data_IF_974695648704
#
_entry.id   IF_974695648704
#
_cell.length_a   1.000
_cell.length_b   1.000
_cell.length_c   1.000
_cell.angle_alpha   90.00
_cell.angle_beta   90.00
_cell.angle_gamma   90.00
#
_symmetry.space_group_name_H-M   'P 1'
#
loop_
_entity.id
_entity.type
_entity.pdbx_description
1 polymer ?
#
# COMPACT_ATOMS: atom_id res chain seq x y z
N UNK A 1 6.31 -6.75 5.32
CA UNK A 1 5.72 -6.53 4.77
C UNK A 1 5.06 -5.42 4.49
N UNK A 2 4.60 -4.28 3.48
CA UNK A 2 4.20 -3.00 3.45
C UNK A 2 2.95 -3.46 2.87
N UNK A 3 1.80 -2.24 2.71
CA UNK A 3 0.65 -2.67 1.57
C UNK A 3 0.86 -3.24 0.48
N UNK A 4 1.28 -2.25 0.45
CA UNK A 4 2.25 -2.06 -1.21
C UNK A 4 2.40 -3.60 -1.79
N UNK A 5 2.86 -3.65 -0.63
CA UNK A 5 3.91 -5.09 -1.36
C UNK A 5 2.61 -6.48 -1.23
N UNK A 6 2.21 -6.22 -0.38
CA UNK A 6 0.94 -7.35 0.12
C UNK A 6 -0.30 -6.96 -1.49
N UNK A 7 -0.91 -5.98 -1.61
CA UNK A 7 -1.65 -6.17 -3.02
C UNK A 7 -0.97 -6.06 -4.15
N UNK A 8 0.44 -6.27 -4.34
CA UNK A 8 1.39 -6.22 -5.68
C UNK A 8 0.82 -7.35 -6.01
N UNK A 9 0.40 -9.07 -4.56
CA UNK A 9 0.32 -10.16 -4.64
C UNK A 9 -1.04 -10.35 -5.29
N UNK A 10 -1.70 -9.64 -5.36
CA UNK A 10 -3.41 -9.64 -5.58
C UNK A 10 -3.58 -8.93 -7.64
N UNK A 11 -3.98 -10.06 -7.98
CA UNK A 11 -4.25 -9.81 -9.59
C UNK A 11 -5.14 -8.62 -9.60
N UNK A 12 -5.19 -8.33 -10.87
CA UNK A 12 -5.66 -6.68 -11.00
C UNK A 12 -5.64 -5.57 -9.76
N UNK A 13 -4.49 -5.54 -8.82
CA UNK A 13 -4.89 -4.35 -8.01
C UNK A 13 -4.01 -3.58 -8.47
N UNK A 14 -3.81 -1.90 -8.76
CA UNK A 14 -3.49 -0.69 -9.12
C UNK A 14 -2.45 -0.92 -7.80
N UNK A 15 -1.68 -0.77 -7.79
CA UNK A 15 -0.72 -0.91 -7.02
C UNK A 15 -0.13 0.66 -6.41
N UNK A 16 -0.11 1.83 -7.45
CA UNK A 16 0.37 3.03 -7.41
C UNK A 16 -0.51 3.68 -6.94
N UNK A 17 -1.66 3.28 -6.73
CA UNK A 17 -2.95 4.36 -6.38
C UNK A 17 -2.93 3.41 -4.67
N UNK A 18 -2.79 2.13 -4.35
CA UNK A 18 -2.78 1.44 -2.48
C UNK A 18 -2.74 2.60 -2.04
N UNK A 19 -1.73 3.15 -1.57
CA UNK A 19 -1.38 4.45 -0.63
C UNK A 19 -2.51 5.52 -0.45
N UNK A 20 -3.15 5.91 -1.76
CA UNK A 20 -3.94 7.04 -1.36
C UNK A 20 -5.41 6.39 -1.19
N UNK A 21 -5.61 5.07 -1.85
CA UNK A 21 -6.82 4.38 -1.05
C UNK A 21 -6.53 4.35 0.04
N UNK A 22 -5.68 3.83 0.88
CA UNK A 22 -5.64 3.67 2.28
C UNK A 22 -5.44 5.23 3.20
N UNK A 23 -5.01 6.47 2.46
CA UNK A 23 -5.26 7.68 2.84
C UNK A 23 -6.65 8.12 3.14
N UNK A 24 -7.50 7.66 2.10
CA UNK A 24 -9.01 7.94 1.96
C UNK A 24 -9.80 7.27 2.62
N UNK A 25 -9.76 6.30 3.30
CA UNK A 25 -9.94 5.46 4.30
C UNK A 25 -9.48 6.14 5.96
N UNK A 26 -8.30 6.98 6.11
CA UNK A 26 -7.54 7.64 7.67
C UNK A 26 -6.83 6.55 7.74
N UNK A 27 -6.39 5.41 6.96
CA UNK A 27 -5.13 4.94 7.67
C UNK A 27 -3.90 5.36 7.46
N UNK A 28 -3.88 6.21 6.40
CA UNK A 28 -2.34 6.64 6.02
C UNK A 28 -2.46 8.55 6.28
N UNK A 29 -1.39 9.08 6.17
CA UNK A 29 -1.62 10.58 5.81
C UNK A 29 -0.26 11.21 5.48
N UNK A 30 -0.10 12.01 4.33
CA UNK A 30 1.16 12.93 4.10
C UNK A 30 1.69 13.74 4.78
N UNK A 31 2.98 13.19 5.56
CA UNK A 31 3.65 13.99 6.69
C UNK A 31 4.38 15.21 5.84
N UNK A 32 4.83 15.35 4.11
CA UNK A 32 4.84 15.89 3.80
C UNK A 32 3.98 17.59 3.32
N UNK A 33 4.42 18.60 3.91
CA UNK A 33 4.00 19.75 3.73
C UNK A 33 3.68 20.49 2.78
N UNK A 34 4.88 20.27 1.74
CA UNK A 34 5.35 20.97 0.66
C UNK A 34 4.92 19.72 -0.75
N UNK A 35 3.90 20.46 -1.76
CA UNK A 35 3.17 19.82 -2.42
C UNK A 35 3.62 19.78 -3.59
N UNK A 36 4.86 20.47 -3.98
CA UNK A 36 5.57 19.88 -4.74
C UNK A 36 6.82 18.70 -4.73
N UNK A 37 6.92 18.52 -3.87
CA UNK A 37 7.30 17.22 -3.14
C UNK A 37 6.70 15.72 -2.95
N UNK A 38 7.33 14.34 -2.95
CA UNK A 38 6.93 13.50 -3.23
C UNK A 38 6.47 12.64 -1.17
N UNK A 39 5.22 12.97 -1.18
CA UNK A 39 4.22 12.15 -0.04
C UNK A 39 5.64 11.31 0.74
N UNK A 40 5.53 11.65 1.84
CA UNK A 40 5.89 11.22 3.41
C UNK A 40 4.86 10.14 4.12
N UNK A 41 4.83 9.24 3.28
CA UNK A 41 3.45 8.02 4.46
C UNK A 41 3.75 7.80 5.56
N UNK A 42 3.01 8.44 6.48
CA UNK A 42 3.02 7.69 8.08
C UNK A 42 1.80 7.17 8.24
N UNK A 43 1.42 6.38 9.60
CA UNK A 43 0.38 5.89 10.03
C UNK A 43 -0.25 6.61 11.21
N UNK A 44 -1.49 7.26 10.80
CA UNK A 44 -2.89 7.40 11.80
C UNK A 44 -2.69 6.85 12.94
N UNK A 45 -3.07 7.32 14.05
CA UNK A 45 -2.77 6.96 15.51
C UNK A 45 -3.63 5.34 15.69
N UNK A 46 -5.19 5.97 15.28
CA UNK A 46 -6.19 4.80 15.58
C UNK A 46 -6.00 3.22 14.75
N UNK A 47 -4.85 3.65 13.80
CA UNK A 47 -4.36 2.29 12.56
C UNK A 47 -2.62 1.82 13.07
N UNK A 48 -2.46 2.37 13.79
CA UNK A 48 -0.65 2.11 13.90
C UNK A 48 -0.67 0.67 15.14
N UNK A 49 -1.68 0.51 15.90
CA UNK A 49 -1.37 -0.19 16.58
C UNK A 49 -2.58 -1.68 16.15
N UNK A 50 -3.42 -1.30 15.54
CA UNK A 50 -4.18 -2.36 14.97
C UNK A 50 -4.45 -3.11 13.58
N UNK A 51 -3.99 -2.19 12.38
CA UNK A 51 -3.78 -2.73 11.31
C UNK A 51 -2.24 -2.60 10.81
N UNK A 52 -1.62 -1.45 10.88
CA UNK A 52 -0.17 -1.79 10.27
C UNK A 52 0.56 -0.96 11.68
N UNK A 53 1.97 -0.33 11.47
CA UNK A 53 2.61 -0.24 12.41
C UNK A 53 3.89 0.40 11.41
N UNK A 54 4.71 1.03 12.15
CA UNK A 54 5.74 2.22 11.45
C UNK A 54 7.08 2.05 12.22
N UNK A 55 7.90 2.30 11.69
CA UNK A 55 9.27 1.93 11.75
C UNK A 55 10.16 3.29 11.43
N UNK A 56 10.99 4.09 12.10
CA UNK A 56 11.55 5.23 11.53
C UNK A 56 12.96 4.60 11.04
N UNK A 57 13.32 5.33 9.81
CA UNK A 57 14.29 5.18 8.91
C UNK A 57 14.65 6.41 8.15
N UNK A 58 16.48 6.72 7.57
CA UNK A 58 16.35 8.02 7.58
C UNK A 58 16.87 7.57 5.83
N UNK A 59 16.18 8.22 4.80
CA UNK A 59 16.51 8.01 3.29
C UNK A 59 17.33 8.79 3.06
N UNK A 60 18.72 8.43 2.59
CA UNK A 60 19.92 9.56 2.05
C UNK A 60 19.31 9.59 0.43
N UNK A 61 19.46 10.62 -0.12
CA UNK A 61 19.74 10.59 -1.70
C UNK A 61 21.08 12.21 -2.24
N UNK A 62 22.30 11.45 -2.18
CA UNK A 62 23.32 12.20 -2.66
C UNK A 62 23.44 12.73 -1.18
N UNK A 63 23.89 14.12 -1.17
CA UNK A 63 24.25 14.63 0.19
C UNK A 63 23.27 14.80 1.36
N UNK A 64 21.66 14.46 0.63
CA UNK A 64 20.39 15.03 1.82
C UNK A 64 20.28 13.88 2.03
N UNK A 65 19.51 14.00 3.37
CA UNK A 65 19.12 13.23 4.86
C UNK A 65 17.89 13.26 4.85
N UNK A 66 17.05 12.46 5.01
CA UNK A 66 15.33 12.75 5.20
C UNK A 66 14.69 12.17 6.08
N UNK A 67 14.05 11.61 6.88
CA UNK A 67 13.81 10.82 7.64
C UNK A 67 12.41 10.61 7.21
N UNK A 68 12.73 9.22 7.00
CA UNK A 68 11.47 8.27 6.84
C UNK A 68 10.77 7.42 7.53
N UNK A 69 9.48 6.60 7.53
CA UNK A 69 8.70 6.21 7.88
C UNK A 69 8.10 4.71 7.30
N UNK A 70 8.62 3.27 7.55
CA UNK A 70 8.60 2.39 7.07
C UNK A 70 7.23 1.87 7.46
N UNK A 71 6.13 1.77 6.49
CA UNK A 71 4.98 1.17 7.02
C UNK A 71 4.61 -0.27 6.93
N UNK A 72 4.31 -1.23 7.87
CA UNK A 72 4.53 -2.45 8.08
C UNK A 72 3.36 -3.04 8.09
N UNK A 73 2.49 -3.69 7.36
CA UNK A 73 1.18 -4.68 7.61
C UNK A 73 1.20 -5.49 8.59
N UNK A 74 0.30 -5.27 9.42
CA UNK A 74 -0.26 -5.97 10.50
C UNK A 74 -1.05 -7.33 10.07
N UNK A 75 -1.49 -8.27 10.44
CA UNK A 75 -2.05 -9.61 10.23
C UNK A 75 -3.79 -8.91 10.29
N UNK A 76 -4.12 -8.42 11.10
CA UNK A 76 -5.64 -7.69 10.99
C UNK A 76 -5.91 -6.41 9.95
N UNK A 77 -4.77 -5.95 9.63
CA UNK A 77 -4.32 -5.10 8.21
C UNK A 77 -4.73 -5.62 6.87
N UNK A 78 -3.58 -6.81 7.01
CA UNK A 78 -4.09 -7.97 5.78
C UNK A 78 -5.29 -8.15 5.49
N UNK A 79 -6.02 -9.09 6.79
CA UNK A 79 -7.35 -9.56 6.54
C UNK A 79 -8.40 -8.50 6.18
N UNK A 80 -7.93 -7.09 6.31
CA UNK A 80 -9.21 -5.95 6.19
C UNK A 80 -8.44 -5.15 4.61
N UNK A 81 -7.54 -5.87 4.15
CA UNK A 81 -7.36 -5.33 2.87
C UNK A 81 -7.87 -6.32 1.57
N UNK A 82 -7.54 -7.42 2.49
CA UNK A 82 -7.91 -8.69 1.00
C UNK A 82 -9.14 -8.69 1.43
N UNK A 83 -10.13 -8.54 2.65
CA UNK A 83 -11.67 -8.37 2.18
C UNK A 83 -12.17 -6.98 1.65
N UNK A 84 -11.58 -5.88 1.11
CA UNK A 84 -11.50 -4.98 0.21
C UNK A 84 -11.62 -5.42 -0.57
N UNK A 85 -10.40 -6.28 -1.08
CA UNK A 85 -9.77 -6.76 -2.82
C UNK A 85 -11.22 -7.61 -3.26
N UNK A 86 -11.58 -8.60 -2.13
CA UNK A 86 -13.07 -9.46 -2.83
C UNK A 86 -14.11 -8.75 -2.85
N UNK A 87 -14.38 -7.44 -1.90
CA UNK A 87 -15.44 -6.40 -2.21
C UNK A 87 -15.15 -5.91 -4.30
N UNK A 88 -13.90 -5.46 -4.38
CA UNK A 88 -13.85 -4.75 -5.73
C UNK A 88 -13.78 -3.52 -4.97
N UNK A 89 -13.32 -3.26 -3.38
CA UNK A 89 -13.06 -1.99 -3.44
C UNK A 89 -11.87 -1.58 -3.42
N UNK A 90 -10.56 -2.12 -3.82
CA UNK A 90 -9.41 -1.47 -3.60
C UNK A 90 -9.01 -0.63 -5.14
N UNK A 91 -8.23 -0.14 -5.34
CA UNK A 91 -8.12 0.41 -6.36
C UNK A 91 -7.73 -0.66 -7.60
N UNK A 92 -8.86 -0.50 -8.20
CA UNK A 92 -8.37 -2.02 -9.68
C UNK A 92 -7.79 -1.22 -10.31
N UNK A 93 -7.11 -1.69 -11.37
CA UNK A 93 -6.89 -1.64 -12.93
C UNK A 93 -7.52 -0.75 -13.58
N UNK A 94 -7.49 -0.46 -14.94
CA UNK A 94 -8.58 -0.14 -15.43
C UNK A 94 -8.71 -1.14 -16.38
N UNK A 95 -8.22 -1.65 -17.08
CA UNK A 95 -8.36 -3.23 -17.86
C UNK A 95 -8.52 -4.31 -17.10
N UNK A 96 -8.31 -4.37 -15.88
CA UNK A 96 -8.60 -5.62 -15.30
C UNK A 96 -10.12 -6.40 -15.34
N UNK A 97 -10.01 -7.85 -15.93
CA UNK A 97 -11.09 -8.66 -16.38
C UNK A 97 -11.74 -8.89 -15.25
N UNK A 98 -11.95 -8.70 -13.70
CA UNK A 98 -12.62 -9.06 -12.80
C UNK A 98 -12.38 -10.59 -12.21
N UNK A 99 -11.17 -11.03 -12.85
CA UNK A 99 -10.58 -12.19 -12.14
C UNK A 99 -9.85 -12.06 -11.06
N UNK A 100 -9.87 -12.86 -10.10
CA UNK A 100 -9.04 -12.87 -8.88
C UNK A 100 -7.63 -13.76 -9.44
N UNK A 101 -7.55 -14.59 -10.26
CA UNK A 101 -6.57 -15.46 -10.48
C UNK A 101 -5.44 -14.63 -12.00
N UNK A 102 -4.38 -15.39 -11.76
CA UNK A 102 -3.45 -14.42 -12.78
C UNK A 102 -3.23 -15.71 -13.92
N UNK A 103 -3.63 -15.74 -15.35
CA UNK A 103 -3.55 -16.06 -16.34
C UNK A 103 -2.10 -16.68 -16.85
N UNK A 104 -1.75 -17.72 -16.18
CA UNK A 104 -0.18 -18.37 -16.25
C UNK A 104 -0.26 -18.94 -17.38
N UNK A 105 0.94 -18.55 -18.30
CA UNK A 105 1.53 -19.08 -19.57
C UNK A 105 1.49 -20.41 -18.78
N UNK A 106 1.06 -21.55 -19.32
CA UNK A 106 1.40 -23.22 -19.00
C UNK A 106 2.08 -23.76 -19.95
N UNK A 107 3.59 -23.89 -20.33
CA UNK A 107 4.32 -24.18 -20.87
C UNK A 107 4.05 -25.65 -21.03
N UNK A 108 2.60 -26.27 -21.81
CA UNK A 108 2.71 -27.35 -22.09
C UNK A 108 3.82 -28.21 -22.62
N UNK A 109 4.46 -29.04 -21.70
CA UNK A 109 5.99 -29.99 -22.30
C UNK A 109 5.15 -30.97 -23.33
#
# INVERSE_FOLDING_TARGET
>A
MSPVQFCKQLNGVNINQVNLFLESRHFLYDAEKDIYKSYVWRVHAYARDKYLTESPYIATTGFRQRQCYKIVLLKKGASWLYQQYLKGKLPMKKDWNGEFTHDKYSQVA
#
